data_IF_961543443606
#
_entry.id   IF_961543443606
#
_cell.length_a   1.000
_cell.length_b   1.000
_cell.length_c   1.000
_cell.angle_alpha   90.00
_cell.angle_beta   90.00
_cell.angle_gamma   90.00
#
_symmetry.space_group_name_H-M   'P 1'
#
loop_
_entity.id
_entity.type
_entity.pdbx_description
1 polymer ?
#
# COMPACT_ATOMS: atom_id res chain seq x y z
N UNK A 1 33.23 2.07 12.62
CA UNK A 1 33.30 3.33 11.79
C UNK A 1 32.32 4.41 12.24
N UNK A 2 32.86 5.21 12.61
CA UNK A 2 32.08 6.70 13.10
C UNK A 2 32.12 6.94 11.62
N UNK A 3 31.02 7.17 11.23
CA UNK A 3 30.29 8.50 10.35
C UNK A 3 30.27 9.58 10.72
N UNK A 4 31.26 10.60 10.74
CA UNK A 4 30.69 12.13 11.24
C UNK A 4 30.44 12.69 9.73
N UNK A 5 29.30 13.17 10.37
CA UNK A 5 28.87 14.24 9.27
C UNK A 5 29.02 15.52 9.24
N UNK A 6 30.24 16.10 8.14
CA UNK A 6 29.88 17.53 8.51
C UNK A 6 28.78 18.05 8.49
N UNK A 7 29.13 19.25 9.30
CA UNK A 7 28.17 20.31 9.72
C UNK A 7 28.74 21.79 9.36
N UNK A 8 27.41 21.59 8.06
CA UNK A 8 27.36 22.64 6.71
C UNK A 8 26.26 23.40 7.92
N UNK A 9 27.03 24.83 8.55
CA UNK A 9 26.00 25.84 9.36
C UNK A 9 24.90 26.60 8.86
N UNK A 10 24.77 26.45 7.82
CA UNK A 10 23.74 26.63 6.61
C UNK A 10 22.15 25.99 6.95
N UNK A 11 22.21 24.48 7.23
CA UNK A 11 21.12 23.68 7.44
C UNK A 11 19.98 24.04 8.33
N UNK A 12 19.05 24.04 8.14
CA UNK A 12 17.41 24.73 8.56
C UNK A 12 17.74 23.16 10.04
N UNK A 13 18.48 22.12 9.95
CA UNK A 13 18.31 21.37 10.67
C UNK A 13 19.84 20.64 10.84
N UNK A 14 19.79 20.78 12.87
CA UNK A 14 21.31 20.47 13.45
C UNK A 14 21.45 18.86 13.50
N UNK A 15 22.86 18.03 12.37
CA UNK A 15 22.79 16.73 13.27
C UNK A 15 23.50 16.75 14.82
N UNK A 16 22.41 16.00 15.65
CA UNK A 16 23.20 16.05 17.35
C UNK A 16 23.43 13.91 17.45
N UNK A 17 24.70 14.28 17.12
CA UNK A 17 24.85 12.45 17.70
C UNK A 17 24.57 12.13 19.08
N UNK A 18 23.52 11.05 19.34
CA UNK A 18 23.29 10.50 20.53
C UNK A 18 24.01 9.22 20.51
N UNK A 19 24.85 9.21 22.09
CA UNK A 19 25.39 8.45 22.17
C UNK A 19 24.14 6.98 22.09
N UNK A 20 24.44 5.42 22.06
CA UNK A 20 24.36 4.07 21.49
C UNK A 20 22.83 3.89 23.06
N UNK A 21 23.48 4.48 24.18
CA UNK A 21 23.21 4.06 25.77
C UNK A 21 21.43 4.72 25.71
N UNK A 22 21.50 6.24 24.92
CA UNK A 22 20.47 6.98 25.07
C UNK A 22 19.89 6.85 23.99
N UNK A 23 19.75 6.31 22.95
CA UNK A 23 18.85 6.08 22.03
C UNK A 23 17.53 6.08 22.28
N UNK A 24 17.19 4.65 23.03
CA UNK A 24 16.38 4.40 23.75
C UNK A 24 15.39 5.82 24.36
N UNK A 25 15.64 6.34 25.49
CA UNK A 25 15.46 7.39 26.03
C UNK A 25 15.27 8.87 25.57
N UNK A 26 15.97 9.04 23.96
CA UNK A 26 15.70 10.49 22.92
C UNK A 26 14.53 10.00 22.09
N UNK A 27 14.17 8.58 21.96
CA UNK A 27 13.00 8.75 21.13
C UNK A 27 11.98 8.30 22.20
N UNK A 28 11.52 7.89 23.31
CA UNK A 28 10.40 8.27 24.37
C UNK A 28 10.09 9.57 24.48
N UNK A 29 11.40 10.25 24.67
CA UNK A 29 11.09 11.95 24.90
C UNK A 29 10.55 12.78 24.12
N UNK A 30 10.94 12.41 22.63
CA UNK A 30 10.31 12.73 21.58
C UNK A 30 9.32 12.70 21.19
N UNK A 31 8.77 11.00 21.50
CA UNK A 31 7.60 10.76 21.74
C UNK A 31 6.68 11.31 22.71
N UNK A 32 6.65 11.38 23.63
CA UNK A 32 5.74 12.30 24.99
C UNK A 32 5.80 13.77 24.41
N UNK A 33 6.99 14.69 24.22
CA UNK A 33 6.75 16.01 23.26
C UNK A 33 6.54 16.29 22.20
N UNK A 34 5.88 15.56 21.28
CA UNK A 34 5.65 15.09 19.94
C UNK A 34 3.75 15.28 20.04
N UNK A 35 3.29 13.95 20.95
CA UNK A 35 2.03 14.24 21.22
C UNK A 35 1.17 15.30 22.57
N UNK A 36 2.26 16.30 22.54
CA UNK A 36 1.73 17.28 23.31
C UNK A 36 1.54 18.46 22.57
N UNK A 37 1.87 18.57 21.15
CA UNK A 37 2.24 19.04 20.28
C UNK A 37 1.13 19.49 18.92
N UNK A 38 0.62 18.49 18.94
CA UNK A 38 -0.45 18.04 17.68
C UNK A 38 -1.40 18.85 17.51
N UNK A 39 -0.80 20.44 17.41
CA UNK A 39 -2.02 20.75 16.74
C UNK A 39 -1.10 21.81 15.83
N UNK A 40 -1.55 22.01 14.76
CA UNK A 40 -0.85 22.39 13.57
C UNK A 40 0.69 22.07 13.32
N UNK A 41 0.68 21.39 12.05
CA UNK A 41 1.68 21.29 10.77
C UNK A 41 2.66 20.58 11.00
N UNK A 42 2.82 19.69 9.58
CA UNK A 42 4.27 19.20 9.18
C UNK A 42 4.91 17.90 9.88
N UNK A 43 4.32 16.81 9.08
CA UNK A 43 5.38 15.51 8.55
C UNK A 43 5.75 14.96 9.19
N UNK A 44 5.58 13.75 9.81
CA UNK A 44 6.96 12.82 10.46
C UNK A 44 7.29 11.51 9.71
N UNK A 45 8.01 10.99 9.17
CA UNK A 45 8.76 10.14 8.52
C UNK A 45 9.63 9.21 9.66
N UNK A 46 9.34 8.27 10.01
CA UNK A 46 9.23 6.71 10.52
C UNK A 46 8.86 5.71 10.32
N UNK A 47 9.63 4.63 9.94
CA UNK A 47 9.16 3.32 9.54
C UNK A 47 9.01 2.39 10.49
N UNK A 48 8.18 1.50 10.03
CA UNK A 48 7.55 0.00 10.51
C UNK A 48 6.79 -0.06 11.73
N UNK A 49 5.43 -0.25 11.32
CA UNK A 49 5.12 -1.88 12.01
C UNK A 49 3.25 -1.77 10.78
N UNK A 50 3.33 -2.24 10.05
CA UNK A 50 1.89 -3.40 9.90
C UNK A 50 0.47 -2.40 9.97
N UNK A 51 0.07 -1.25 9.60
CA UNK A 51 -0.92 -0.44 8.98
C UNK A 51 -0.79 0.21 7.77
N UNK A 52 -0.53 -0.85 6.62
CA UNK A 52 -0.65 -0.04 6.08
C UNK A 52 -2.49 0.54 5.52
N UNK A 53 -2.22 1.87 6.29
CA UNK A 53 -4.12 2.61 6.08
C UNK A 53 -3.90 2.39 4.96
N UNK A 54 -5.28 1.27 4.89
CA UNK A 54 -6.31 1.01 3.37
C UNK A 54 -7.17 2.38 3.40
N UNK A 55 -6.73 3.70 3.38
CA UNK A 55 -7.34 4.83 3.00
C UNK A 55 -8.47 3.79 1.89
N UNK A 56 -9.83 4.48 2.21
CA UNK A 56 -10.86 4.12 0.91
C UNK A 56 -10.76 4.59 -0.46
N UNK A 57 -9.94 3.61 -1.05
CA UNK A 57 -9.33 4.10 -2.56
C UNK A 57 -10.63 3.26 -3.81
N UNK A 58 -11.29 4.41 -3.74
CA UNK A 58 -12.10 3.86 -5.38
C UNK A 58 -10.79 4.35 -5.69
N UNK A 59 -10.74 3.07 -7.22
CA UNK A 59 -9.44 3.07 -8.18
C UNK A 59 -9.53 4.56 -8.81
N UNK A 60 -8.45 5.18 -8.58
CA UNK A 60 -8.39 6.57 -9.99
C UNK A 60 -7.85 5.79 -10.81
N UNK A 61 -9.38 6.25 -12.18
CA UNK A 61 -9.10 5.12 -13.42
C UNK A 61 -8.12 6.11 -14.37
N UNK A 62 -6.40 5.85 -13.70
CA UNK A 62 -5.52 6.29 -14.15
C UNK A 62 -4.64 5.02 -15.37
N UNK A 63 -5.18 3.65 -14.96
CA UNK A 63 -4.84 2.61 -16.00
C UNK A 63 -5.43 2.38 -17.23
N UNK A 64 -4.60 2.73 -18.54
CA UNK A 64 -4.71 2.35 -19.57
C UNK A 64 -4.76 1.09 -19.87
N UNK A 65 -4.99 0.56 -21.30
CA UNK A 65 -4.86 -0.32 -21.37
C UNK A 65 -3.32 -1.14 -21.80
N UNK A 66 -2.36 0.12 -22.43
CA UNK A 66 -1.12 -0.28 -22.79
C UNK A 66 0.15 -0.55 -21.11
N UNK A 67 -1.01 0.97 -19.97
CA UNK A 67 -0.10 0.12 -18.55
C UNK A 67 -0.24 -1.35 -18.22
N UNK A 68 -1.82 -1.58 -17.96
CA UNK A 68 -2.03 -2.68 -18.03
C UNK A 68 -0.80 -3.80 -18.73
N UNK A 69 -0.92 -3.82 -19.63
CA UNK A 69 -0.02 -4.74 -20.71
C UNK A 69 1.47 -4.64 -20.20
N UNK A 70 1.92 -3.27 -19.85
CA UNK A 70 2.91 -3.34 -19.36
C UNK A 70 3.70 -3.75 -17.98
N UNK A 71 2.47 -3.66 -16.83
CA UNK A 71 2.62 -3.64 -15.64
C UNK A 71 2.61 -5.49 -15.77
N UNK A 72 1.90 -5.99 -16.70
CA UNK A 72 1.66 -7.29 -16.42
C UNK A 72 2.96 -8.20 -16.97
N UNK A 73 3.34 -7.58 -18.29
CA UNK A 73 4.68 -8.01 -18.71
C UNK A 73 6.02 -7.93 -18.31
N UNK A 74 6.25 -7.40 -16.56
CA UNK A 74 7.12 -6.90 -16.15
C UNK A 74 7.41 -8.47 -15.08
N UNK A 75 6.53 -9.27 -15.49
CA UNK A 75 7.15 -10.57 -15.49
C UNK A 75 7.25 -11.14 -13.70
N UNK A 76 7.09 -9.95 -12.96
CA UNK A 76 7.58 -10.10 -11.74
C UNK A 76 6.79 -10.86 -10.37
N UNK A 77 6.93 -11.54 -9.41
CA UNK A 77 6.66 -12.28 -8.67
C UNK A 77 4.97 -11.53 -8.15
N UNK A 78 5.32 -9.89 -7.86
CA UNK A 78 4.14 -9.47 -7.54
C UNK A 78 3.08 -9.23 -8.78
N UNK A 79 3.94 -8.98 -9.95
CA UNK A 79 2.69 -8.52 -11.35
C UNK A 79 1.89 -9.57 -11.59
N UNK A 80 2.46 -10.78 -11.31
CA UNK A 80 2.12 -12.05 -12.00
C UNK A 80 0.78 -12.29 -10.76
N UNK A 81 1.52 -12.39 -9.27
CA UNK A 81 -0.11 -12.12 -8.11
C UNK A 81 -1.17 -11.23 -8.73
N UNK A 82 -0.66 -10.38 -8.38
CA UNK A 82 -1.27 -8.99 -9.08
C UNK A 82 -2.43 -9.81 -10.38
N UNK A 83 -1.70 -9.88 -11.55
CA UNK A 83 -3.07 -10.34 -12.50
C UNK A 83 -3.32 -11.16 -11.97
N UNK A 84 -2.86 -12.62 -11.53
CA UNK A 84 -3.84 -13.51 -11.43
C UNK A 84 -5.43 -12.59 -10.36
N UNK A 85 -4.86 -12.02 -9.32
CA UNK A 85 -6.05 -11.23 -8.40
C UNK A 85 -6.95 -10.47 -9.29
N UNK A 86 -6.51 -9.57 -10.13
CA UNK A 86 -7.29 -8.71 -10.89
C UNK A 86 -8.22 -9.89 -11.89
N UNK A 87 -7.66 -10.53 -12.40
CA UNK A 87 -8.06 -11.59 -13.11
C UNK A 87 -9.24 -12.58 -12.39
N UNK A 88 -9.14 -13.32 -11.55
CA UNK A 88 -10.35 -13.92 -10.61
C UNK A 88 -11.26 -12.75 -10.24
N UNK A 89 -11.14 -11.01 -9.40
CA UNK A 89 -11.50 -10.12 -9.31
C UNK A 89 -13.01 -9.54 -10.66
N UNK A 90 -12.05 -10.26 -11.62
CA UNK A 90 -13.02 -9.39 -13.15
C UNK A 90 -13.97 -10.64 -12.96
N UNK A 91 -14.16 -11.67 -12.55
CA UNK A 91 -14.89 -12.87 -12.58
C UNK A 91 -16.67 -12.22 -11.69
N UNK A 92 -16.32 -11.48 -11.11
CA UNK A 92 -17.00 -11.44 -9.97
C UNK A 92 -17.20 -9.50 -9.70
N UNK A 93 -17.34 -8.30 -10.61
CA UNK A 93 -17.13 -6.82 -10.85
C UNK A 93 -17.96 -6.57 -9.40
N UNK A 94 -17.50 -5.19 -8.68
CA UNK A 94 -17.91 -4.41 -7.65
C UNK A 94 -18.05 -5.03 -6.78
N UNK A 95 -18.73 -3.57 -5.48
CA UNK A 95 -18.37 -3.83 -4.22
C UNK A 95 -18.69 -4.65 -3.15
N UNK A 96 -19.92 -5.06 -4.21
CA UNK A 96 -21.19 -6.13 -3.03
C UNK A 96 -20.27 -7.36 -3.20
N UNK A 97 -19.45 -7.64 -4.24
CA UNK A 97 -18.98 -9.22 -4.51
C UNK A 97 -17.59 -9.07 -3.79
N UNK A 98 -17.07 -7.52 -3.19
CA UNK A 98 -16.06 -7.80 -2.75
C UNK A 98 -15.51 -8.74 -2.06
N UNK A 99 -14.26 -9.35 -2.38
CA UNK A 99 -13.54 -10.50 -1.22
C UNK A 99 -12.25 -10.13 -0.45
N UNK A 100 -12.83 -10.80 1.13
CA UNK A 100 -11.78 -10.62 1.73
C UNK A 100 -10.17 -11.18 1.32
N UNK A 101 -9.11 -10.56 2.21
CA UNK A 101 -7.84 -11.26 2.40
C UNK A 101 -7.49 -12.92 2.40
N UNK A 102 -8.11 -13.17 2.72
CA UNK A 102 -8.28 -14.71 3.17
C UNK A 102 -9.44 -15.26 1.93
N UNK A 103 -10.03 -14.67 1.53
CA UNK A 103 -11.03 -15.59 -0.08
C UNK A 103 -10.06 -15.18 -0.62
N UNK A 104 -9.48 -14.51 -0.79
CA UNK A 104 -8.28 -14.19 -2.36
C UNK A 104 -7.34 -15.09 -2.46
N UNK A 105 -6.55 -15.31 -0.73
CA UNK A 105 -5.40 -15.99 -0.54
C UNK A 105 -6.10 -17.69 -1.13
N UNK A 106 -7.11 -18.09 -0.49
CA UNK A 106 -7.51 -19.44 -0.59
C UNK A 106 -8.13 -19.46 -2.52
N UNK A 107 -9.03 -18.39 -2.87
CA UNK A 107 -8.97 -18.44 -4.14
C UNK A 107 -8.02 -18.49 -5.24
N UNK A 108 -6.62 -18.07 -4.76
CA UNK A 108 -5.57 -17.95 -5.31
C UNK A 108 -4.42 -18.93 -5.04
N UNK A 109 -4.81 -19.95 -4.11
CA UNK A 109 -3.61 -20.88 -3.32
C UNK A 109 -2.24 -20.15 -3.24
N UNK A 110 -2.63 -19.47 -2.21
CA UNK A 110 -1.48 -18.35 -1.87
C UNK A 110 -1.52 -18.36 -0.58
N UNK A 111 -0.85 -18.29 0.57
CA UNK A 111 -0.74 -17.65 2.08
C UNK A 111 -1.22 -16.85 2.10
N UNK A 112 -1.96 -16.73 3.07
CA UNK A 112 -2.26 -15.38 3.47
C UNK A 112 -1.31 -14.48 4.11
N UNK A 113 -0.55 -14.79 4.54
CA UNK A 113 1.35 -13.51 4.76
C UNK A 113 1.33 -13.36 3.26
N UNK A 114 1.04 -13.78 1.99
CA UNK A 114 1.92 -13.43 0.99
C UNK A 114 0.85 -12.27 0.50
N UNK A 115 -0.72 -12.54 0.53
CA UNK A 115 -1.49 -12.18 -0.08
C UNK A 115 -2.04 -10.27 0.54
N UNK A 116 -1.77 -10.41 1.87
CA UNK A 116 -2.14 -9.19 3.02
C UNK A 116 -0.59 -8.30 2.64
N UNK A 117 0.36 -8.66 2.04
CA UNK A 117 1.50 -7.89 1.95
C UNK A 117 1.88 -7.47 0.71
N UNK A 118 0.70 -8.05 -0.11
CA UNK A 118 0.53 -7.27 -2.01
C UNK A 118 0.29 -5.83 -2.02
N UNK A 119 -0.59 -5.60 -1.29
CA UNK A 119 -0.51 -3.75 -1.60
C UNK A 119 0.65 -2.84 -1.50
N UNK A 120 1.51 -3.48 -0.17
CA UNK A 120 2.73 -2.87 0.01
C UNK A 120 3.84 -3.35 -1.07
N UNK A 121 3.82 -4.28 -1.63
CA UNK A 121 4.82 -4.67 -2.65
C UNK A 121 4.06 -4.06 -3.90
N UNK A 122 3.28 -3.39 -4.03
CA UNK A 122 2.61 -3.03 -5.33
C UNK A 122 2.86 -1.79 -5.46
N UNK A 123 2.69 -0.96 -3.83
CA UNK A 123 3.22 0.40 -4.21
C UNK A 123 4.15 0.66 -4.28
N UNK A 124 5.10 -0.03 -3.84
CA UNK A 124 6.83 -0.28 -4.60
C UNK A 124 6.92 0.05 -5.80
N UNK A 125 6.63 -1.25 -6.56
CA UNK A 125 6.33 -1.12 -7.83
C UNK A 125 5.49 0.03 -8.89
N UNK A 126 4.34 0.66 -8.24
CA UNK A 126 4.07 1.54 -8.64
C UNK A 126 4.94 2.96 -8.90
N UNK A 127 5.38 3.28 -7.55
CA UNK A 127 6.15 4.72 -7.24
C UNK A 127 7.20 4.85 -7.66
N UNK A 128 7.75 3.26 -8.80
CA UNK A 128 9.30 3.40 -9.45
C UNK A 128 8.31 3.59 -11.29
N UNK A 129 8.13 2.57 -11.53
CA UNK A 129 7.05 2.39 -12.97
C UNK A 129 5.94 3.05 -12.95
N UNK A 130 4.99 3.74 -12.63
CA UNK A 130 3.56 4.05 -13.15
C UNK A 130 3.92 4.99 -11.96
N UNK A 131 4.36 6.22 -12.05
CA UNK A 131 4.28 7.96 -11.28
C UNK A 131 2.89 7.93 -11.53
N UNK A 132 2.16 8.36 -10.37
CA UNK A 132 0.84 8.57 -10.71
C UNK A 132 -0.58 8.11 -10.72
N UNK A 133 0.09 5.95 -10.83
CA UNK A 133 -1.23 5.51 -11.09
C UNK A 133 -1.08 5.21 -9.38
N UNK A 134 -1.97 4.79 -8.89
CA UNK A 134 -2.77 3.86 -7.42
C UNK A 134 -2.84 2.56 -7.76
N UNK A 135 -3.26 1.40 -6.94
CA UNK A 135 -3.42 0.18 -7.31
C UNK A 135 -4.29 0.25 -8.18
N UNK A 136 -4.52 -1.16 -9.25
CA UNK A 136 -5.51 -1.08 -10.42
C UNK A 136 -6.46 -1.95 -9.86
N UNK A 137 -6.74 -2.21 -8.53
CA UNK A 137 -8.22 -2.76 -7.48
C UNK A 137 -8.88 -1.54 -6.77
N UNK A 138 -9.94 -1.76 -6.42
CA UNK A 138 -10.05 -0.76 -5.02
C UNK A 138 -10.19 -1.83 -3.78
N UNK A 139 -10.24 -1.19 -3.12
CA UNK A 139 -9.80 -1.80 -1.36
C UNK A 139 -10.27 -0.91 -0.15
N UNK A 140 -11.19 -1.66 0.57
CA UNK A 140 -11.56 -1.30 1.84
C UNK A 140 -11.90 -2.16 3.07
N UNK A 141 -11.10 -1.56 4.31
CA UNK A 141 -11.30 -2.49 5.16
C UNK A 141 -12.78 -2.91 6.24
N UNK A 142 -13.13 -3.52 6.06
CA UNK A 142 -14.70 -4.69 6.53
C UNK A 142 -15.26 -3.55 7.08
N UNK A 143 -15.08 -3.48 8.34
CA UNK A 143 -15.63 -2.28 9.34
C UNK A 143 -16.16 -1.10 8.32
N UNK A 144 -15.78 -0.84 7.82
CA UNK A 144 -15.99 0.53 6.73
C UNK A 144 -17.32 0.14 5.95
N UNK A 145 -17.99 -1.29 5.73
CA UNK A 145 -19.08 -2.01 4.94
C UNK A 145 -20.07 -1.32 5.63
N UNK A 146 -21.13 -1.61 4.86
CA UNK A 146 -22.75 -1.45 5.69
C UNK A 146 -23.41 -2.58 4.66
N UNK A 147 -23.95 -3.44 5.67
CA UNK A 147 -23.27 -3.66 6.87
C UNK A 147 -21.87 -3.90 7.01
N UNK A 148 -21.39 -3.50 8.37
CA UNK A 148 -19.89 -3.92 8.44
C UNK A 148 -19.82 -5.51 8.12
N UNK A 149 -18.69 -5.48 7.73
CA UNK A 149 -18.02 -7.29 7.57
C UNK A 149 -16.61 -7.22 8.40
N UNK A 150 -16.45 -8.32 8.06
CA UNK A 150 -15.36 -9.00 9.27
C UNK A 150 -13.88 -8.12 9.26
N UNK A 151 -13.22 -7.41 10.54
CA UNK A 151 -12.10 -6.71 10.52
C UNK A 151 -11.21 -7.48 9.58
N UNK A 152 -10.91 -6.90 8.30
CA UNK A 152 -10.44 -7.59 6.94
C UNK A 152 -9.73 -6.66 5.86
N UNK A 153 -9.17 -6.20 5.37
CA UNK A 153 -9.46 -5.71 4.02
C UNK A 153 -10.00 -6.62 2.76
N UNK A 154 -10.68 -5.91 1.87
CA UNK A 154 -11.63 -6.72 0.99
C UNK A 154 -11.42 -5.96 -0.11
N UNK A 155 -11.26 -6.39 -1.55
CA UNK A 155 -10.74 -6.12 -2.81
C UNK A 155 -11.59 -6.58 -3.62
N UNK A 156 -12.09 -5.37 -4.72
CA UNK A 156 -12.66 -5.57 -5.92
C UNK A 156 -11.91 -4.89 -7.05
N UNK A 157 -12.87 -5.00 -8.31
CA UNK A 157 -12.69 -4.05 -9.37
C UNK A 157 -13.56 -3.66 -9.97
N UNK A 158 -13.64 -2.50 -10.39
CA UNK A 158 -15.13 -2.06 -10.88
C UNK A 158 -15.62 -2.69 -12.08
N UNK A 159 -16.63 -2.27 -12.56
CA UNK A 159 -17.68 -2.95 -13.51
C UNK A 159 -16.54 -2.74 -15.09
N UNK A 160 -16.19 -1.40 -15.56
CA UNK A 160 -15.27 -1.03 -16.20
C UNK A 160 -13.83 -1.35 -16.45
N UNK A 161 -13.44 -2.05 -15.01
CA UNK A 161 -11.95 -2.54 -15.33
C UNK A 161 -12.06 -3.68 -15.49
N UNK A 162 -13.17 -4.40 -14.51
CA UNK A 162 -13.62 -5.90 -15.36
C UNK A 162 -13.66 -5.89 -17.04
N UNK A 163 -14.44 -5.18 -17.66
CA UNK A 163 -14.90 -4.90 -19.17
C UNK A 163 -13.22 -4.81 -19.59
N UNK A 164 -12.71 -3.91 -18.90
CA UNK A 164 -10.92 -3.55 -19.58
C UNK A 164 -10.10 -5.22 -19.76
N UNK A 165 -10.17 -5.50 -18.44
CA UNK A 165 -9.50 -6.97 -18.28
C UNK A 165 -9.99 -7.96 -19.21
N UNK A 166 -11.49 -8.12 -19.48
CA UNK A 166 -11.86 -9.18 -20.16
C UNK A 166 -11.45 -8.75 -21.72
N UNK A 167 -11.79 -7.52 -22.12
CA UNK A 167 -11.09 -6.80 -23.38
C UNK A 167 -9.64 -7.58 -24.19
N UNK A 168 -8.66 -7.31 -22.48
CA UNK A 168 -7.11 -7.41 -23.09
C UNK A 168 -6.95 -9.05 -23.08
N UNK A 169 -7.56 -10.03 -22.98
CA UNK A 169 -7.82 -11.51 -23.00
C UNK A 169 -8.47 -12.21 -24.19
N UNK A 170 -9.34 -10.96 -25.46
CA UNK A 170 -9.19 -11.87 -26.57
C UNK A 170 -10.51 -12.64 -26.16
#
# INVERSE_FOLDING_TARGET
MIITPTTDSAAEFQYVPVPNEHVRAVLVFLGERLSTTAVTAATPIEPTAEDAVVTDQEAIDGWSDENLIKFFAMGTKTSVIVERMLRHLSGHPGRDEALSTRELAKALDLDYSVMKNIPTQVARTLGKHFPGLTWPWCAQSGPKFTPPRANEVFFWVTGERAAQLKHLRG
#
